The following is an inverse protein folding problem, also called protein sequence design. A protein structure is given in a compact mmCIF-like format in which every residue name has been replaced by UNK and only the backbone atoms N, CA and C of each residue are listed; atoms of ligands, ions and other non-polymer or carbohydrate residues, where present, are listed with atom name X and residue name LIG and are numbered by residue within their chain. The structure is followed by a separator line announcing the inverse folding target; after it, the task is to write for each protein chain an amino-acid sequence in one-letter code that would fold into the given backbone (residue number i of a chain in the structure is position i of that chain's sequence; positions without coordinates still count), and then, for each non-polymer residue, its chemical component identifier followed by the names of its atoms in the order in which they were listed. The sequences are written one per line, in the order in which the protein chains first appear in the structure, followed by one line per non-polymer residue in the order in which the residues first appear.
data_IF_812270340791
#
_entry.id   IF_812270340791
#
_cell.length_a   1.000
_cell.length_b   1.000
_cell.length_c   1.000
_cell.angle_alpha   90.00
_cell.angle_beta   90.00
_cell.angle_gamma   90.00
#
_symmetry.space_group_name_H-M   'P 1'
#
loop_
_entity.id
_entity.type
_entity.pdbx_description
1 polymer ?
#
# COMPACT_ATOMS: atom_id res chain seq x y z
N UNK A 1 5.44 13.05 -44.91
CA UNK A 1 5.35 12.73 -43.29
C UNK A 1 3.88 13.38 -42.88
N UNK A 2 3.19 13.23 -42.03
CA UNK A 2 2.09 13.22 -41.27
C UNK A 2 2.35 13.89 -40.22
N UNK A 3 3.30 14.67 -40.12
CA UNK A 3 3.15 15.44 -38.64
C UNK A 3 2.62 17.06 -38.36
N UNK A 4 2.59 17.07 -37.49
CA UNK A 4 2.21 18.57 -37.30
C UNK A 4 3.14 19.25 -36.56
N UNK A 5 3.46 20.68 -36.99
CA UNK A 5 4.95 21.25 -36.33
C UNK A 5 4.36 22.96 -35.83
N UNK A 6 3.93 23.36 -34.76
CA UNK A 6 3.65 24.68 -34.83
C UNK A 6 4.79 25.71 -33.68
N UNK A 7 5.21 26.70 -33.63
CA UNK A 7 6.11 26.96 -33.12
C UNK A 7 7.35 26.86 -34.16
N UNK A 8 8.37 28.19 -33.57
CA UNK A 8 9.94 28.08 -33.94
C UNK A 8 10.59 26.75 -33.33
N UNK A 9 11.16 26.35 -34.66
CA UNK A 9 11.85 25.03 -34.18
C UNK A 9 11.76 23.77 -34.03
N UNK A 10 10.20 23.90 -34.23
CA UNK A 10 9.07 22.84 -33.85
C UNK A 10 9.15 21.77 -34.74
N UNK A 11 9.98 20.28 -34.30
CA UNK A 11 9.84 19.18 -35.09
C UNK A 11 11.36 19.39 -36.39
N UNK A 12 12.43 20.46 -35.88
CA UNK A 12 12.68 20.94 -36.79
C UNK A 12 13.97 19.83 -37.91
N UNK A 13 14.48 18.85 -37.06
CA UNK A 13 15.43 17.91 -37.55
C UNK A 13 14.72 16.22 -37.87
N UNK A 14 13.22 16.75 -37.74
CA UNK A 14 12.26 15.28 -38.42
C UNK A 14 12.25 15.37 -39.73
N UNK A 15 13.53 14.28 -40.04
CA UNK A 15 13.52 13.71 -41.54
C UNK A 15 12.73 12.46 -41.90
N UNK A 16 12.57 11.66 -40.97
CA UNK A 16 12.17 10.31 -41.26
C UNK A 16 10.99 9.50 -40.06
N UNK A 17 10.59 10.47 -39.48
CA UNK A 17 9.42 10.42 -38.51
C UNK A 17 8.46 10.73 -38.81
N UNK A 18 7.54 9.75 -38.79
CA UNK A 18 5.38 10.39 -38.77
C UNK A 18 5.25 10.26 -37.57
N UNK A 19 3.78 11.04 -38.39
CA UNK A 19 2.36 11.11 -36.80
C UNK A 19 2.90 12.13 -35.55
N UNK A 20 3.83 12.61 -35.80
CA UNK A 20 4.37 13.53 -34.59
C UNK A 20 3.49 14.98 -34.53
N UNK A 21 3.05 15.53 -33.20
CA UNK A 21 2.92 16.75 -33.10
C UNK A 21 3.57 17.31 -32.47
N UNK A 22 4.29 17.88 -32.43
CA UNK A 22 5.07 19.34 -32.00
C UNK A 22 4.47 20.74 -31.40
N UNK A 23 4.04 21.47 -30.75
CA UNK A 23 2.96 22.64 -30.74
C UNK A 23 3.92 23.25 -29.49
N UNK A 24 4.91 24.22 -29.57
CA UNK A 24 5.46 24.91 -29.07
C UNK A 24 7.03 25.52 -29.76
N UNK A 25 7.57 26.17 -28.87
CA UNK A 25 8.98 26.82 -29.74
C UNK A 25 9.99 25.28 -28.78
N UNK A 26 10.85 24.96 -30.42
CA UNK A 26 11.26 23.99 -29.98
C UNK A 26 10.83 22.54 -29.36
N UNK A 27 9.35 22.37 -29.53
CA UNK A 27 9.12 21.05 -29.61
C UNK A 27 9.14 20.13 -29.59
N UNK A 28 10.26 18.84 -30.01
CA UNK A 28 10.46 17.44 -30.67
C UNK A 28 11.28 18.11 -31.42
N UNK A 29 12.43 19.10 -31.25
CA UNK A 29 13.39 19.63 -32.18
C UNK A 29 13.85 18.82 -33.02
N UNK A 30 14.78 17.41 -32.34
CA UNK A 30 15.19 16.50 -32.10
C UNK A 30 14.58 14.80 -32.65
N UNK A 31 13.46 15.02 -32.76
CA UNK A 31 12.70 13.82 -32.77
C UNK A 31 12.83 13.45 -34.15
N UNK A 32 13.93 12.40 -34.47
CA UNK A 32 14.04 12.00 -35.86
C UNK A 32 14.54 10.27 -35.83
N UNK A 33 13.62 9.92 -36.14
CA UNK A 33 14.22 8.35 -36.37
C UNK A 33 15.02 7.98 -37.33
N UNK A 34 15.92 7.12 -37.15
CA UNK A 34 16.64 6.86 -38.73
C UNK A 34 16.44 6.15 -39.68
N UNK A 35 14.50 5.68 -39.34
CA UNK A 35 14.04 5.17 -40.67
C UNK A 35 12.74 5.48 -40.60
N UNK A 36 11.98 5.56 -41.76
CA UNK A 36 10.62 5.58 -42.23
C UNK A 36 9.50 5.23 -41.14
N UNK A 37 9.64 5.30 -40.17
CA UNK A 37 8.43 4.84 -38.85
C UNK A 37 8.17 5.75 -37.74
N UNK A 38 6.75 4.97 -37.60
CA UNK A 38 5.85 6.13 -36.50
C UNK A 38 6.46 6.44 -35.41
N UNK A 39 6.52 7.78 -35.02
CA UNK A 39 6.75 8.68 -33.86
C UNK A 39 5.91 8.02 -32.90
N UNK A 40 4.86 8.61 -33.68
CA UNK A 40 3.48 8.93 -32.25
C UNK A 40 3.73 9.74 -31.40
N UNK A 41 4.50 10.45 -31.57
CA UNK A 41 5.06 11.62 -30.03
C UNK A 41 4.07 12.62 -30.32
N UNK A 42 3.35 13.15 -29.17
CA UNK A 42 2.60 14.44 -28.81
C UNK A 42 3.70 15.37 -28.16
N UNK A 43 3.78 16.67 -28.38
CA UNK A 43 4.42 17.70 -27.57
C UNK A 43 4.18 18.53 -27.33
N UNK A 44 3.72 18.98 -26.06
CA UNK A 44 3.13 20.22 -26.13
C UNK A 44 3.64 21.23 -25.26
N UNK A 45 3.98 22.40 -25.69
CA UNK A 45 4.60 23.20 -24.33
C UNK A 45 5.99 23.41 -25.36
N UNK A 46 6.77 24.69 -24.89
CA UNK A 46 8.07 25.00 -25.18
C UNK A 46 8.86 24.29 -24.36
N UNK A 47 10.37 23.76 -25.45
CA UNK A 47 11.30 22.71 -25.29
C UNK A 47 10.53 21.48 -24.91
N UNK A 48 9.55 21.27 -25.08
CA UNK A 48 8.85 19.94 -25.02
C UNK A 48 9.31 18.59 -26.09
N UNK A 49 9.79 17.91 -24.90
CA UNK A 49 10.70 16.48 -25.37
C UNK A 49 12.16 16.73 -26.24
N UNK A 50 12.12 18.29 -25.58
CA UNK A 50 13.47 18.80 -26.02
C UNK A 50 14.49 19.57 -25.30
N UNK A 51 14.80 18.68 -24.13
CA UNK A 51 15.03 19.77 -22.91
C UNK A 51 17.08 19.76 -23.12
N UNK A 52 17.81 19.15 -23.57
CA UNK A 52 19.37 19.25 -23.54
C UNK A 52 19.80 17.80 -22.68
N UNK A 53 18.64 17.11 -22.60
CA UNK A 53 18.93 16.05 -21.40
C UNK A 53 18.48 14.82 -21.82
N UNK A 54 17.55 14.61 -22.10
CA UNK A 54 16.65 13.67 -22.59
C UNK A 54 16.00 13.90 -24.02
N UNK A 55 16.70 14.56 -24.72
CA UNK A 55 15.80 14.91 -25.86
C UNK A 55 15.05 13.69 -26.96
N UNK A 56 13.94 13.37 -27.37
CA UNK A 56 13.29 12.86 -27.59
C UNK A 56 13.77 12.84 -29.48
N UNK A 57 15.10 11.71 -29.65
CA UNK A 57 15.37 11.37 -30.97
C UNK A 57 15.00 9.82 -31.73
N UNK A 58 14.71 9.19 -30.73
CA UNK A 58 14.28 7.61 -31.54
C UNK A 58 12.93 7.30 -31.11
N UNK A 59 12.59 7.92 -29.37
CA UNK A 59 11.50 7.57 -29.07
C UNK A 59 10.17 7.75 -29.49
N UNK A 60 9.25 6.82 -29.18
CA UNK A 60 7.86 6.81 -29.95
C UNK A 60 6.98 6.59 -28.52
N UNK A 61 5.78 6.84 -28.94
CA UNK A 61 4.16 6.56 -28.59
C UNK A 61 4.41 8.00 -27.04
N UNK A 62 5.03 9.10 -27.11
CA UNK A 62 5.35 9.42 -25.50
C UNK A 62 4.00 11.00 -26.16
N UNK A 63 3.37 11.36 -25.05
CA UNK A 63 3.01 12.44 -24.72
C UNK A 63 3.19 13.10 -23.94
N UNK A 64 4.12 14.35 -24.23
CA UNK A 64 4.65 15.15 -23.32
C UNK A 64 3.52 16.70 -23.16
N UNK A 65 3.51 16.79 -22.15
CA UNK A 65 2.34 18.01 -22.00
C UNK A 65 2.96 18.69 -20.64
N UNK A 66 3.47 20.14 -21.52
CA UNK A 66 4.09 21.18 -20.39
C UNK A 66 5.45 21.55 -21.02
N UNK A 67 5.79 22.69 -20.70
CA UNK A 67 7.34 23.22 -21.39
C UNK A 67 8.28 22.51 -20.07
N UNK A 68 9.20 22.30 -20.76
CA UNK A 68 10.63 21.91 -20.55
C UNK A 68 10.43 20.07 -19.80
N UNK A 69 8.93 19.41 -20.46
CA UNK A 69 9.08 18.10 -20.39
C UNK A 69 9.94 17.29 -20.99
N UNK A 70 10.46 16.21 -20.46
CA UNK A 70 11.09 15.42 -20.70
C UNK A 70 11.11 13.61 -20.93
N UNK A 71 11.29 12.55 -21.66
CA UNK A 71 10.80 11.28 -21.58
C UNK A 71 12.20 10.75 -20.44
N UNK A 72 12.14 9.57 -20.05
CA UNK A 72 13.20 8.99 -19.32
C UNK A 72 14.80 9.08 -19.90
N UNK A 73 14.21 8.87 -21.36
CA UNK A 73 15.23 8.59 -22.09
C UNK A 73 15.37 9.17 -23.70
N UNK A 74 16.34 9.65 -24.77
CA UNK A 74 16.52 9.94 -25.91
C UNK A 74 15.00 8.64 -26.85
N UNK A 75 15.32 7.36 -26.55
CA UNK A 75 14.33 6.49 -26.79
C UNK A 75 13.40 6.26 -26.31
N UNK A 76 13.23 7.16 -25.16
CA UNK A 76 11.69 6.53 -24.42
C UNK A 76 10.47 6.22 -25.40
N UNK A 77 9.77 5.05 -24.97
CA UNK A 77 8.81 4.62 -25.39
C UNK A 77 7.13 4.52 -24.69
N UNK A 78 6.41 5.20 -24.78
CA UNK A 78 5.21 4.62 -24.24
C UNK A 78 4.72 5.61 -23.03
N UNK A 79 5.65 6.84 -23.20
CA UNK A 79 5.18 7.63 -21.93
C UNK A 79 4.37 8.86 -21.66
N UNK A 80 3.51 9.06 -20.81
CA UNK A 80 2.82 10.41 -20.37
C UNK A 80 3.15 11.25 -19.11
N UNK A 81 4.20 12.14 -19.70
CA UNK A 81 4.67 13.13 -19.39
C UNK A 81 4.10 14.17 -19.05
N UNK A 82 3.37 15.03 -17.46
CA UNK A 82 2.91 15.76 -17.65
C UNK A 82 3.03 17.07 -16.46
N UNK A 83 3.31 18.06 -16.67
CA UNK A 83 3.98 19.32 -15.96
C UNK A 83 4.93 20.04 -16.48
N UNK A 84 5.04 21.20 -16.14
CA UNK A 84 6.47 22.23 -16.16
C UNK A 84 7.67 21.28 -15.73
N UNK A 85 8.61 21.08 -16.51
CA UNK A 85 9.88 20.47 -15.98
C UNK A 85 10.30 19.55 -15.81
N UNK A 86 8.49 18.34 -15.93
CA UNK A 86 8.61 16.66 -15.63
C UNK A 86 9.22 15.86 -16.41
N UNK A 87 10.25 14.84 -15.98
CA UNK A 87 10.85 14.08 -16.48
C UNK A 87 10.40 13.17 -16.46
N UNK A 88 10.20 11.86 -17.74
CA UNK A 88 9.75 10.32 -17.67
C UNK A 88 10.53 9.33 -16.33
N UNK A 89 10.14 8.80 -15.95
CA UNK A 89 11.03 7.52 -15.12
C UNK A 89 11.41 6.52 -16.19
N UNK A 90 10.17 6.09 -16.55
CA UNK A 90 10.48 4.44 -17.66
C UNK A 90 9.51 4.79 -18.53
N UNK A 91 9.49 3.77 -19.70
CA UNK A 91 8.88 3.43 -20.88
C UNK A 91 7.46 2.70 -20.02
N UNK A 92 6.16 2.72 -20.55
CA UNK A 92 5.57 2.53 -19.66
C UNK A 92 4.53 3.13 -19.00
N UNK A 93 4.95 4.02 -18.49
CA UNK A 93 5.04 4.97 -17.64
C UNK A 93 4.21 6.53 -17.77
N UNK A 94 3.51 7.01 -16.63
CA UNK A 94 2.86 7.99 -16.68
C UNK A 94 3.33 8.74 -15.50
N UNK A 95 4.06 10.18 -15.57
CA UNK A 95 4.53 10.95 -14.88
C UNK A 95 3.66 12.13 -14.98
N UNK A 96 3.10 12.82 -13.25
CA UNK A 96 2.65 14.01 -13.19
C UNK A 96 3.52 14.80 -12.32
N UNK A 97 3.85 16.19 -12.94
CA UNK A 97 4.41 16.70 -12.00
C UNK A 97 6.36 16.55 -12.20
N UNK A 98 6.82 17.51 -11.55
CA UNK A 98 8.19 17.10 -11.05
C UNK A 98 8.45 17.13 -9.57
N UNK A 99 9.58 17.04 -9.28
CA UNK A 99 10.44 17.59 -7.68
C UNK A 99 9.56 18.54 -6.59
N UNK A 100 9.06 19.67 -7.46
CA UNK A 100 8.32 20.59 -6.70
C UNK A 100 7.45 20.46 -6.50
N UNK A 101 6.14 19.14 -6.90
CA UNK A 101 4.94 18.91 -6.30
C UNK A 101 4.67 18.33 -5.55
N UNK A 102 4.03 18.85 -4.56
CA UNK A 102 4.15 18.26 -2.95
C UNK A 102 2.89 17.95 -2.14
N UNK A 103 1.63 17.67 -3.57
CA UNK A 103 0.17 17.33 -3.55
C UNK A 103 -0.21 17.19 -4.44
N UNK A 104 -1.24 16.12 -4.54
CA UNK A 104 -2.42 15.63 -5.69
C UNK A 104 -3.57 15.48 -5.25
N UNK A 105 -3.98 16.56 -5.56
CA UNK A 105 -5.41 16.95 -4.83
C UNK A 105 -6.58 15.91 -5.86
N UNK A 106 -7.96 15.04 -5.76
CA UNK A 106 -8.97 15.47 -6.25
C UNK A 106 -9.76 15.99 -6.64
N UNK A 107 -10.18 16.53 -7.35
CA UNK A 107 -11.03 18.02 -7.74
C UNK A 107 -12.44 18.08 -6.81
N UNK A 108 -12.73 17.21 -6.35
CA UNK A 108 -13.70 17.25 -4.27
C UNK A 108 -13.24 16.15 -3.58
N UNK A 109 -13.54 16.30 -2.57
CA UNK A 109 -13.63 15.58 -1.03
C UNK A 109 -14.71 14.24 -1.27
N UNK A 110 -14.29 13.18 -1.18
CA UNK A 110 -14.44 11.53 -1.05
C UNK A 110 -15.25 11.82 -2.30
N UNK A 111 -15.23 12.16 -3.42
CA UNK A 111 -15.70 11.85 -4.79
C UNK A 111 -14.79 11.31 -5.96
N UNK A 112 -13.86 10.63 -5.72
CA UNK A 112 -12.52 10.61 -6.81
C UNK A 112 -12.02 8.90 -6.30
N UNK A 113 -12.39 7.79 -6.90
CA UNK A 113 -11.93 6.61 -6.86
C UNK A 113 -10.09 6.66 -7.76
N UNK A 114 -9.48 6.07 -6.91
CA UNK A 114 -8.60 5.13 -7.37
C UNK A 114 -8.49 4.01 -7.72
N UNK A 115 -8.98 3.91 -9.10
CA UNK A 115 -9.48 2.61 -9.78
C UNK A 115 -10.55 2.38 -9.75
N UNK A 116 -11.12 0.98 -10.17
CA UNK A 116 -12.50 0.53 -9.70
C UNK A 116 -12.45 -1.01 -9.43
N UNK A 117 -13.62 -1.80 -9.90
CA UNK A 117 -13.75 -3.12 -8.99
C UNK A 117 -13.51 -3.83 -10.03
N UNK A 118 -13.22 -3.32 -11.50
CA UNK A 118 -13.45 -4.22 -12.59
C UNK A 118 -11.16 -3.51 -12.97
N UNK A 119 -10.98 -2.60 -13.04
CA UNK A 119 -9.82 -2.46 -13.27
C UNK A 119 -8.76 -1.66 -12.06
N UNK A 120 -8.34 -2.67 -11.50
CA UNK A 120 -7.37 -2.34 -10.18
C UNK A 120 -6.13 -1.84 -10.35
N UNK A 121 -5.41 -0.96 -9.08
CA UNK A 121 -3.87 -1.00 -9.36
C UNK A 121 -3.24 -2.07 -8.59
N UNK A 122 -2.14 -2.40 -9.14
CA UNK A 122 -1.59 -4.01 -8.98
C UNK A 122 -0.98 -3.75 -7.56
N UNK A 123 -0.30 -2.86 -7.36
CA UNK A 123 0.51 -2.56 -6.19
C UNK A 123 -0.10 -0.87 -5.59
N UNK A 124 0.41 -0.61 -4.51
CA UNK A 124 0.49 0.58 -4.07
C UNK A 124 1.65 0.84 -3.24
N UNK A 125 2.32 1.74 -3.67
CA UNK A 125 3.56 2.00 -3.09
C UNK A 125 3.81 3.11 -2.21
N UNK A 126 4.00 3.43 -0.73
CA UNK A 126 3.68 4.53 -0.19
C UNK A 126 5.13 4.95 1.28
N UNK A 127 5.91 5.71 0.78
CA UNK A 127 7.10 5.75 1.76
C UNK A 127 6.65 6.21 2.85
N UNK A 128 5.48 6.47 3.12
CA UNK A 128 5.10 7.69 4.02
C UNK A 128 4.21 6.94 4.89
N UNK A 129 3.10 8.40 5.80
CA UNK A 129 2.04 7.64 6.11
C UNK A 129 1.11 7.60 5.15
N UNK A 130 0.53 6.30 5.49
CA UNK A 130 -1.57 6.12 4.55
C UNK A 130 -2.41 6.44 5.42
N UNK A 131 -3.00 7.39 5.24
CA UNK A 131 -3.86 7.99 6.27
C UNK A 131 -4.97 7.20 5.27
N UNK A 132 -6.06 6.74 6.21
CA UNK A 132 -7.04 5.64 5.39
C UNK A 132 -8.31 6.19 6.49
N UNK A 133 -9.60 6.27 6.42
CA UNK A 133 -10.40 6.50 7.49
C UNK A 133 -11.31 5.29 7.46
N UNK A 134 -11.38 4.51 6.31
CA UNK A 134 -11.27 2.57 6.54
C UNK A 134 -10.82 1.90 5.60
N UNK A 135 -10.39 0.84 5.74
CA UNK A 135 -9.99 0.06 5.57
C UNK A 135 -10.55 -1.47 5.26
N UNK A 136 -10.57 -1.57 4.28
CA UNK A 136 -11.16 -3.17 3.76
C UNK A 136 -10.08 -4.05 3.56
N UNK A 137 -10.05 -4.85 3.85
CA UNK A 137 -8.43 -5.98 3.56
C UNK A 137 -9.48 -7.29 3.16
N UNK A 138 -10.03 -7.63 2.39
CA UNK A 138 -10.28 -9.35 1.49
C UNK A 138 -9.12 -10.56 1.45
N UNK A 139 -8.26 -10.04 1.92
CA UNK A 139 -6.91 -11.41 1.78
C UNK A 139 -5.87 -10.50 2.09
N UNK A 140 -4.66 -11.08 2.67
CA UNK A 140 -3.17 -11.31 2.43
C UNK A 140 -2.82 -10.70 4.12
N UNK A 141 -1.65 -10.76 4.91
CA UNK A 141 -0.94 -10.41 5.79
C UNK A 141 -0.53 -8.78 6.10
N UNK A 142 -0.93 -8.75 7.40
CA UNK A 142 -0.82 -7.37 8.05
C UNK A 142 0.51 -7.82 8.98
N UNK A 143 1.78 -7.81 8.29
CA UNK A 143 3.17 -7.84 8.42
C UNK A 143 4.22 -6.97 9.51
N UNK A 144 4.69 -6.67 10.13
CA UNK A 144 5.32 -5.95 11.38
C UNK A 144 4.92 -4.81 11.81
N UNK A 145 3.52 -4.81 11.62
CA UNK A 145 2.86 -3.44 12.54
C UNK A 145 2.17 -3.32 13.49
N UNK A 146 1.94 -2.41 13.69
CA UNK A 146 1.06 -2.57 15.34
C UNK A 146 -0.51 -2.01 14.97
N UNK A 147 -1.42 -2.95 15.56
CA UNK A 147 -2.50 -2.86 15.06
C UNK A 147 -3.24 -2.19 16.25
N UNK A 148 -3.67 -1.40 16.14
CA UNK A 148 -4.82 -0.23 17.22
C UNK A 148 -3.56 0.51 18.32
N UNK A 149 -2.46 1.21 17.95
CA UNK A 149 -1.32 1.63 18.65
C UNK A 149 -1.81 3.06 19.65
N UNK A 150 -2.74 3.49 19.48
CA UNK A 150 -3.09 4.66 19.78
C UNK A 150 -4.70 4.89 20.42
N UNK A 151 -5.38 3.95 20.16
CA UNK A 151 -6.59 3.91 20.60
C UNK A 151 -7.59 2.99 20.05
N UNK A 152 -7.52 1.66 20.44
CA UNK A 152 -8.07 0.40 20.15
C UNK A 152 -9.61 0.89 19.96
N UNK A 153 -9.99 -0.08 19.23
CA UNK A 153 -11.48 -0.18 19.71
C UNK A 153 -11.61 -1.68 19.08
N UNK A 154 -13.04 -1.95 19.47
CA UNK A 154 -13.23 -3.95 19.59
C UNK A 154 -12.62 -4.44 18.16
N UNK A 155 -11.91 -4.80 18.42
CA UNK A 155 -11.37 -6.38 16.92
C UNK A 155 -12.37 -7.87 17.24
N UNK A 156 -12.79 -7.48 16.62
CA UNK A 156 -14.03 -9.28 16.02
C UNK A 156 -13.28 -9.78 15.44
N UNK A 157 -12.74 -11.42 16.35
CA UNK A 157 -11.66 -12.17 15.38
C UNK A 157 -12.35 -13.59 15.53
N UNK A 158 -12.68 -14.59 14.15
CA UNK A 158 -12.80 -15.98 14.20
C UNK A 158 -12.24 -17.05 15.00
N UNK A 159 -10.62 -16.39 14.93
CA UNK A 159 -10.17 -17.20 15.86
C UNK A 159 -8.65 -16.32 15.83
N UNK A 160 -8.18 -16.28 17.23
CA UNK A 160 -6.85 -16.03 17.18
C UNK A 160 -6.03 -17.04 17.21
N UNK A 161 -4.89 -17.13 16.41
CA UNK A 161 -3.41 -18.40 17.18
C UNK A 161 -2.00 -17.74 16.73
N UNK A 162 -1.76 -17.67 18.09
CA UNK A 162 -0.18 -17.11 18.49
C UNK A 162 0.95 -18.58 18.56
N UNK A 163 1.91 -18.13 17.67
CA UNK A 163 2.71 -19.34 17.74
C UNK A 163 3.55 -18.96 19.02
N UNK A 164 3.99 -18.13 19.92
CA UNK A 164 4.20 -17.86 20.84
C UNK A 164 3.31 -17.27 22.10
N UNK A 165 2.76 -16.25 22.04
CA UNK A 165 1.92 -15.97 23.13
C UNK A 165 0.92 -14.89 22.95
N UNK A 166 -0.12 -14.77 23.83
CA UNK A 166 -1.11 -13.74 23.86
C UNK A 166 -0.95 -12.99 25.02
N UNK A 167 -0.86 -11.83 24.58
CA UNK A 167 -0.20 -11.26 26.12
C UNK A 167 -1.53 -9.81 26.66
N UNK A 168 -2.03 -10.16 27.55
CA UNK A 168 -3.64 -9.68 27.99
C UNK A 168 -2.46 -8.22 28.79
N UNK A 169 -2.67 -7.30 28.84
CA UNK A 169 -1.59 -6.68 29.65
C UNK A 169 -2.96 -5.82 30.54
N UNK A 170 -4.10 -5.44 30.06
CA UNK A 170 -5.12 -4.45 30.65
C UNK A 170 -6.00 -5.26 31.95
N UNK A 171 -6.30 -4.11 32.90
CA UNK A 171 -6.48 -4.69 34.42
C UNK A 171 -7.92 -5.36 33.89
N UNK A 172 -8.80 -5.65 32.59
CA UNK A 172 -10.12 -6.18 32.50
C UNK A 172 -9.52 -8.14 32.57
N UNK A 173 -8.22 -8.16 31.82
CA UNK A 173 -8.01 -9.44 32.05
C UNK A 173 -8.44 -10.16 30.26
N UNK A 174 -8.63 -11.52 30.53
CA UNK A 174 -9.43 -12.03 29.77
C UNK A 174 -11.11 -12.64 30.23
N UNK A 175 -12.17 -11.56 29.65
CA UNK A 175 -13.66 -11.77 29.91
C UNK A 175 -14.46 -12.91 29.14
N UNK A 176 -14.46 -14.01 29.66
CA UNK A 176 -15.29 -14.88 29.29
C UNK A 176 -16.31 -14.81 29.21
N UNK A 177 -17.97 -14.54 28.01
CA UNK A 177 -19.27 -14.71 28.64
C UNK A 177 -20.19 -15.78 27.85
N UNK A 178 -20.36 -16.45 29.03
CA UNK A 178 -21.94 -17.69 28.25
C UNK A 178 -21.12 -18.93 27.37
N UNK A 179 -21.49 -19.94 28.95
CA UNK A 179 -20.82 -21.06 28.36
C UNK A 179 -19.17 -21.34 27.81
N UNK A 180 -18.53 -20.77 28.37
CA UNK A 180 -16.93 -20.60 27.89
C UNK A 180 -16.48 -21.94 28.66
N UNK A 181 -15.01 -21.69 27.75
CA UNK A 181 -14.54 -22.77 28.05
C UNK A 181 -12.90 -22.45 27.83
N UNK A 182 -11.93 -22.81 28.86
CA UNK A 182 -10.56 -22.90 28.48
C UNK A 182 -10.06 -24.38 28.26
N UNK A 183 -9.82 -25.08 27.27
CA UNK A 183 -9.88 -26.22 26.72
C UNK A 183 -8.40 -26.50 26.47
N UNK A 184 -7.82 -27.54 27.15
CA UNK A 184 -6.51 -27.90 26.38
C UNK A 184 -6.90 -29.82 25.88
N UNK A 185 -7.02 -29.85 24.74
CA UNK A 185 -7.70 -30.91 24.27
C UNK A 185 -6.47 -32.01 23.81
N UNK A 186 -5.28 -32.04 23.67
CA UNK A 186 -4.51 -32.47 23.74
C UNK A 186 -3.70 -32.82 24.36
N UNK A 187 -2.69 -31.94 24.94
CA UNK A 187 -1.95 -32.33 26.06
C UNK A 187 -2.15 -31.80 27.05
N UNK A 188 -3.16 -31.54 28.04
CA UNK A 188 -3.63 -32.16 29.25
C UNK A 188 -3.60 -31.01 30.19
N UNK A 189 -2.73 -29.65 29.81
CA UNK A 189 -2.56 -29.14 30.96
C UNK A 189 -2.75 -27.56 30.72
N UNK A 190 -3.59 -26.67 31.85
CA UNK A 190 -3.34 -25.16 31.90
C UNK A 190 -2.96 -25.22 33.12
N UNK A 191 -1.66 -24.64 32.78
CA UNK A 191 -1.22 -23.95 33.69
C UNK A 191 -1.20 -22.29 34.30
N UNK A 192 -1.58 -22.64 35.47
CA UNK A 192 -1.84 -20.96 36.12
C UNK A 192 -1.33 -20.47 37.10
N UNK A 193 -0.08 -19.55 36.52
CA UNK A 193 1.19 -19.33 37.50
C UNK A 193 0.34 -18.13 38.27
N UNK A 194 -0.13 -18.38 39.24
CA UNK A 194 -1.10 -17.29 40.21
C UNK A 194 -2.21 -17.64 41.17
N UNK A 195 -2.50 -17.14 41.49
CA UNK A 195 -3.65 -17.46 42.31
C UNK A 195 -4.92 -17.52 41.79
N UNK A 196 -5.42 -18.63 41.44
CA UNK A 196 -6.91 -18.68 41.36
C UNK A 196 -7.77 -18.43 42.11
N UNK A 197 -8.72 -17.32 41.93
CA UNK A 197 -9.81 -16.94 43.31
C UNK A 197 -10.94 -17.42 42.27
N UNK A 198 -11.82 -18.07 43.25
CA UNK A 198 -13.57 -18.19 42.48
C UNK A 198 -14.05 -17.25 42.94
N UNK A 199 -14.76 -16.43 42.32
CA UNK A 199 -15.57 -15.58 42.10
C UNK A 199 -15.93 -14.68 43.68
N UNK A 200 -16.13 -13.52 43.25
CA UNK A 200 -16.06 -12.32 44.17
C UNK A 200 -17.63 -11.77 44.73
N UNK A 201 -18.42 -12.63 43.83
CA UNK A 201 -20.02 -12.68 44.64
C UNK A 201 -20.76 -13.45 45.15
N UNK A 202 -21.91 -13.41 45.68
CA UNK A 202 -22.41 -14.64 46.38
C UNK A 202 -22.54 -16.21 46.29
N UNK A 203 -21.84 -16.17 44.48
CA UNK A 203 -21.47 -17.41 44.40
C UNK A 203 -20.54 -18.23 44.85
N UNK A 204 -20.56 -19.56 45.05
CA UNK A 204 -19.52 -20.49 45.28
C UNK A 204 -18.49 -20.87 43.96
N UNK A 205 -17.31 -20.44 44.44
CA UNK A 205 -16.39 -20.94 43.35
C UNK A 205 -16.76 -22.41 43.58
N UNK A 206 -16.57 -23.32 42.34
CA UNK A 206 -16.76 -25.08 42.28
C UNK A 206 -15.25 -25.03 41.63
N UNK A 207 -14.79 -25.97 42.10
CA UNK A 207 -13.87 -27.11 41.21
C UNK A 207 -14.17 -28.00 41.12
N UNK A 208 -14.84 -29.16 39.90
CA UNK A 208 -15.60 -30.06 39.64
C UNK A 208 -15.13 -30.59 38.51
N UNK A 209 -14.40 -32.26 38.46
CA UNK A 209 -14.34 -33.28 37.34
C UNK A 209 -15.54 -33.12 36.80
N UNK A 210 -15.42 -33.24 35.67
CA UNK A 210 -16.52 -33.93 34.54
C UNK A 210 -16.44 -35.43 34.34
N UNK A 211 -17.26 -36.52 35.06
CA UNK A 211 -17.05 -37.71 35.07
C UNK A 211 -16.49 -38.19 35.84
N UNK A 212 -16.00 -39.68 35.74
CA UNK A 212 -15.51 -40.70 36.68
C UNK A 212 -14.01 -39.80 37.25
N UNK A 213 -13.46 -39.03 36.99
CA UNK A 213 -12.12 -37.96 37.07
C UNK A 213 -12.24 -37.77 38.79
N UNK A 214 -10.98 -37.59 39.32
CA UNK A 214 -10.69 -37.10 40.20
C UNK A 214 -10.25 -35.88 40.26
N UNK A 215 -11.06 -34.83 41.40
CA UNK A 215 -10.33 -33.50 41.57
C UNK A 215 -8.95 -33.73 42.95
N UNK A 216 -8.15 -33.69 41.81
CA UNK A 216 -7.10 -33.93 43.14
C UNK A 216 -6.27 -32.80 43.57
N UNK A 217 -6.12 -32.10 44.47
CA UNK A 217 -5.70 -30.82 44.82
C UNK A 217 -4.62 -31.45 45.60
N UNK A 218 -3.10 -31.05 44.91
CA UNK A 218 -1.79 -31.59 45.91
C UNK A 218 -1.25 -30.16 46.36
N UNK A 219 -0.56 -30.08 47.04
CA UNK A 219 0.44 -29.17 47.85
C UNK A 219 1.94 -29.82 46.62
N UNK A 220 2.72 -28.83 45.88
CA UNK A 220 3.70 -29.32 45.57
C UNK A 220 4.83 -29.93 46.38
N UNK A 221 6.07 -30.26 45.84
CA UNK A 221 6.67 -30.68 47.02
C UNK A 221 7.88 -30.10 47.78
N UNK A 222 7.18 -28.70 48.28
CA UNK A 222 7.36 -28.07 49.56
C UNK A 222 7.04 -28.33 50.67
N UNK A 223 7.77 -28.49 51.91
CA UNK A 223 7.59 -28.97 53.46
C UNK A 223 6.72 -28.00 54.25
N UNK A 224 6.16 -26.48 53.24
CA UNK A 224 5.53 -25.78 54.11
C UNK A 224 4.21 -25.26 53.26
N UNK A 225 3.89 -26.38 51.73
CA UNK A 225 2.76 -25.95 51.63
C UNK A 225 1.21 -26.43 52.22
N UNK A 226 0.32 -26.33 52.18
CA UNK A 226 -1.01 -26.33 53.34
C UNK A 226 -2.44 -26.63 52.41
N UNK A 227 -2.82 -27.32 52.76
CA UNK A 227 -4.20 -27.24 52.05
C UNK A 227 -5.34 -26.92 53.07
N UNK A 228 -5.84 -25.84 52.88
CA UNK A 228 -7.07 -25.37 54.09
C UNK A 228 -8.14 -25.28 53.80
N UNK A 229 -8.87 -26.12 53.94
CA UNK A 229 -10.42 -26.49 53.64
C UNK A 229 -11.19 -25.59 55.00
#
# INVERSE_FOLDING_TARGET
NRNTAIGFEALRVNSASYYNTGIGAGALTDANRTADTDGYNTAFGYNAGNTGTNDITTGNKNTLLGASTAASAAAGTNQTVIGYGASGVANNSVTIGNSDVTAWYPGADNTADLGSSSVEFKDLYIDGTANLDAVDIDGGAIDGTVIGANSASTGAFTAVTASTSVDVTGSAGVILENDETITNATDGTVLINGTVAGGTGSGAGVFTSNGDQDVTIQTGNSTTGSITI
#
